data_IF_383734700315
#
_entry.id   IF_383734700315
#
_cell.length_a   1.000
_cell.length_b   1.000
_cell.length_c   1.000
_cell.angle_alpha   90.00
_cell.angle_beta   90.00
_cell.angle_gamma   90.00
#
_symmetry.space_group_name_H-M   'P 1'
#
loop_
_entity.id
_entity.type
_entity.pdbx_description
1 polymer ?
#
# COMPACT_ATOMS: atom_id res chain seq x y z
N UNK A 1 2.21 -7.87 3.67
CA UNK A 1 1.52 -6.81 4.32
C UNK A 1 0.85 -6.51 2.88
N UNK A 2 -0.09 -5.37 2.38
CA UNK A 2 -0.81 -4.67 1.83
C UNK A 2 -0.79 -3.76 1.42
N UNK A 3 0.21 -2.62 0.65
CA UNK A 3 0.60 -1.13 0.82
C UNK A 3 -0.38 -0.89 0.33
N UNK A 4 -1.56 0.27 0.06
CA UNK A 4 -2.46 0.99 -0.51
C UNK A 4 -2.11 2.56 -1.05
N UNK A 5 -1.55 2.69 -1.76
CA UNK A 5 -1.68 4.46 -1.79
C UNK A 5 -2.96 4.88 -2.15
N UNK A 6 -3.94 6.06 -1.71
CA UNK A 6 -4.41 6.59 -1.94
C UNK A 6 -4.63 8.25 -2.59
N UNK A 7 -5.97 8.52 -3.24
CA UNK A 7 -5.92 9.95 -3.04
C UNK A 7 -7.12 10.50 -3.60
N UNK A 8 -7.18 11.50 -4.09
CA UNK A 8 -8.86 12.16 -4.17
C UNK A 8 -8.51 12.16 -5.85
N UNK A 9 -9.58 11.82 -6.96
CA UNK A 9 -9.57 12.19 -8.24
C UNK A 9 -9.81 13.92 -7.96
N UNK A 10 -8.36 14.20 -9.31
CA UNK A 10 -8.45 15.60 -9.71
C UNK A 10 -9.76 16.20 -10.13
N UNK A 11 -10.27 17.49 -9.30
CA UNK A 11 -11.67 18.06 -9.67
C UNK A 11 -11.34 19.17 -10.60
N UNK A 12 -11.11 18.97 -11.76
CA UNK A 12 -11.24 19.49 -12.91
C UNK A 12 -11.62 19.28 -14.57
N UNK A 13 -12.13 19.91 -15.15
CA UNK A 13 -13.00 19.70 -16.25
C UNK A 13 -11.71 18.91 -17.66
N UNK A 14 -11.40 17.37 -17.36
CA UNK A 14 -10.96 16.79 -17.79
C UNK A 14 -11.41 16.28 -19.23
N UNK A 15 -11.46 16.78 -20.81
CA UNK A 15 -12.50 16.63 -21.57
C UNK A 15 -12.16 14.88 -22.41
N UNK A 16 -10.80 14.52 -22.04
CA UNK A 16 -10.28 12.81 -22.00
C UNK A 16 -10.55 11.88 -20.79
N UNK A 17 -10.25 10.64 -21.00
CA UNK A 17 -9.71 10.00 -19.98
C UNK A 17 -8.62 10.05 -19.02
N UNK A 18 -9.10 10.45 -17.76
CA UNK A 18 -8.13 10.87 -16.60
C UNK A 18 -7.19 9.81 -16.40
N UNK A 19 -6.05 9.48 -16.12
CA UNK A 19 -5.43 8.81 -15.75
C UNK A 19 -4.11 9.27 -15.11
N UNK A 20 -3.30 8.36 -14.24
CA UNK A 20 -2.97 8.90 -13.07
C UNK A 20 -1.25 7.91 -12.99
N UNK A 21 0.01 8.47 -13.07
CA UNK A 21 1.60 7.92 -12.55
C UNK A 21 1.85 7.86 -11.23
N UNK A 22 2.47 7.09 -10.80
CA UNK A 22 2.93 6.98 -9.27
C UNK A 22 4.21 6.86 -9.28
N UNK A 23 4.92 7.47 -8.77
CA UNK A 23 6.12 6.83 -8.55
C UNK A 23 7.08 6.94 -6.85
N UNK A 24 7.60 5.99 -6.51
CA UNK A 24 8.56 6.58 -5.40
C UNK A 24 9.96 6.52 -5.54
N UNK A 25 10.34 6.65 -4.47
CA UNK A 25 11.71 6.89 -4.15
C UNK A 25 12.23 6.16 -2.25
N UNK A 26 12.90 5.59 -2.62
CA UNK A 26 12.96 4.86 -0.58
C UNK A 26 14.84 5.28 -0.71
N UNK A 27 15.38 4.95 0.32
CA UNK A 27 16.66 5.26 0.47
C UNK A 27 17.55 5.01 -0.07
N UNK A 28 17.26 3.84 -1.12
CA UNK A 28 18.24 4.04 -1.77
C UNK A 28 18.57 4.74 -3.20
N UNK A 29 17.31 4.88 -3.81
CA UNK A 29 17.11 5.97 -5.10
C UNK A 29 17.79 7.58 -4.38
N UNK A 30 17.86 8.21 -2.64
CA UNK A 30 17.69 9.18 -2.15
C UNK A 30 19.42 9.02 -2.32
N UNK A 31 20.21 7.84 -1.55
CA UNK A 31 21.41 7.74 -1.02
C UNK A 31 22.38 7.62 -2.14
N UNK A 32 21.85 6.37 -3.31
CA UNK A 32 22.75 6.15 -4.01
C UNK A 32 22.37 6.89 -5.60
N UNK A 33 21.23 6.90 -5.95
CA UNK A 33 20.79 7.45 -7.40
C UNK A 33 20.57 8.97 -7.01
N UNK A 34 20.97 9.42 -6.72
CA UNK A 34 21.36 11.16 -6.88
C UNK A 34 19.98 11.65 -6.93
N UNK A 35 18.80 11.23 -5.72
CA UNK A 35 17.51 12.06 -5.61
C UNK A 35 16.64 11.59 -6.34
N UNK A 36 16.80 10.39 -7.30
CA UNK A 36 16.27 9.70 -8.39
C UNK A 36 14.42 9.03 -7.63
N UNK A 37 13.97 8.98 -9.35
CA UNK A 37 12.49 9.03 -8.88
C UNK A 37 12.23 7.61 -9.34
N UNK A 38 11.78 6.44 -9.17
CA UNK A 38 11.49 5.09 -9.68
C UNK A 38 10.05 4.90 -10.00
N UNK A 39 9.32 4.46 -11.38
CA UNK A 39 8.51 4.11 -11.64
C UNK A 39 7.31 3.12 -10.99
N UNK A 40 6.38 3.47 -10.43
CA UNK A 40 5.73 1.98 -9.62
C UNK A 40 4.93 1.58 -10.92
N UNK A 41 6.10 0.87 -11.70
CA UNK A 41 5.64 -0.16 -13.07
C UNK A 41 4.40 -0.50 -13.09
N UNK A 42 3.14 -0.95 -12.16
CA UNK A 42 1.63 -1.47 -11.76
C UNK A 42 0.90 0.28 -11.99
N UNK A 43 1.07 1.10 -11.78
CA UNK A 43 0.43 2.29 -11.74
C UNK A 43 0.82 3.28 -12.51
N UNK A 44 1.48 2.75 -13.56
CA UNK A 44 1.28 4.11 -14.79
C UNK A 44 0.35 4.43 -15.72
N UNK A 45 -0.15 5.21 -15.64
CA UNK A 45 -1.37 5.85 -16.58
C UNK A 45 -2.93 4.72 -16.28
N UNK A 46 -2.76 4.65 -15.07
CA UNK A 46 -3.96 3.71 -14.48
C UNK A 46 -5.59 4.73 -14.21
N UNK A 47 -6.38 4.68 -14.63
CA UNK A 47 -7.53 5.20 -14.29
C UNK A 47 -7.94 5.38 -12.53
N UNK A 48 -7.65 4.31 -11.79
CA UNK A 48 -8.15 4.42 -10.49
C UNK A 48 -7.44 5.59 -9.57
N UNK A 49 -7.85 5.94 -8.44
CA UNK A 49 -7.85 6.66 -7.36
C UNK A 49 -6.97 5.75 -6.40
N UNK A 50 -6.56 4.78 -6.67
CA UNK A 50 -5.54 3.94 -5.70
C UNK A 50 -4.58 2.97 -6.39
N UNK A 51 -3.11 2.89 -5.69
CA UNK A 51 -2.35 2.10 -6.37
C UNK A 51 -1.72 1.08 -5.33
N UNK A 52 -1.50 -0.35 -5.38
CA UNK A 52 -1.14 -1.05 -4.78
C UNK A 52 0.41 -1.33 -4.92
N UNK A 53 1.40 -0.71 -3.81
CA UNK A 53 2.56 -0.64 -4.19
C UNK A 53 2.98 -1.65 -3.19
N UNK A 54 2.73 -2.74 -2.87
CA UNK A 54 3.06 -3.54 -1.75
C UNK A 54 4.48 -4.23 -2.25
N UNK A 55 4.67 -4.60 -3.27
CA UNK A 55 6.25 -5.21 -4.16
C UNK A 55 6.89 -4.04 -4.26
N UNK A 56 6.96 -2.89 -4.62
CA UNK A 56 7.40 -1.80 -4.63
C UNK A 56 8.13 -1.09 -3.53
N UNK A 57 7.31 -1.51 -2.13
CA UNK A 57 7.72 -0.88 -0.48
C UNK A 57 8.23 -2.01 -0.16
N UNK A 58 8.98 -2.84 -0.20
CA UNK A 58 9.86 -3.62 0.40
C UNK A 58 10.40 -4.08 1.14
N UNK A 59 11.07 -2.86 1.83
CA UNK A 59 11.82 -2.81 2.74
C UNK A 59 11.47 -2.03 3.98
N UNK A 60 11.86 -2.11 5.26
CA UNK A 60 11.62 -1.27 6.63
C UNK A 60 12.88 0.15 6.65
N UNK A 61 12.00 1.01 5.28
CA UNK A 61 12.83 2.23 4.44
C UNK A 61 11.86 3.26 4.63
N UNK A 62 12.17 4.48 4.77
CA UNK A 62 11.11 5.60 4.84
C UNK A 62 10.92 5.77 2.92
N UNK A 63 10.21 5.58 2.67
CA UNK A 63 9.78 5.87 0.67
C UNK A 63 8.77 7.44 0.93
N UNK A 64 9.27 8.34 0.15
CA UNK A 64 8.80 9.31 -0.68
C UNK A 64 7.75 9.08 -1.55
N UNK A 65 6.35 8.80 -1.73
CA UNK A 65 5.47 8.66 -2.82
C UNK A 65 4.84 9.83 -4.14
N UNK A 66 4.87 9.99 -5.37
CA UNK A 66 4.46 11.16 -5.72
C UNK A 66 3.24 10.73 -6.73
N UNK A 67 2.60 11.46 -7.13
CA UNK A 67 1.66 11.33 -8.08
C UNK A 67 1.20 12.41 -9.15
N UNK A 68 1.22 12.08 -10.29
CA UNK A 68 0.65 13.35 -10.90
C UNK A 68 -0.80 12.61 -12.14
N UNK A 69 -1.69 13.80 -12.26
CA UNK A 69 -2.52 13.12 -13.40
C UNK A 69 -2.77 13.32 -15.14
N UNK A 70 -3.09 13.09 -15.62
CA UNK A 70 -2.64 13.22 -17.03
C UNK A 70 -4.18 13.04 -17.67
N UNK A 71 -4.22 14.21 -19.00
CA UNK A 71 -5.89 14.63 -18.82
C UNK A 71 -5.28 14.54 -20.40
N UNK A 72 -5.16 13.79 -21.09
CA UNK A 72 -4.99 13.57 -22.91
C UNK A 72 -3.12 13.92 -22.65
N UNK A 73 -3.06 15.41 -23.67
CA UNK A 73 -1.60 15.56 -23.67
C UNK A 73 -1.25 16.16 -22.28
N UNK A 74 -2.64 17.14 -21.64
CA UNK A 74 -2.05 17.72 -20.39
C UNK A 74 -1.28 16.58 -19.23
N UNK A 75 -0.52 17.31 -18.96
CA UNK A 75 0.40 16.57 -17.31
C UNK A 75 0.01 17.54 -15.74
N UNK A 76 -0.61 17.11 -15.25
CA UNK A 76 -0.22 17.55 -13.99
C UNK A 76 1.53 18.01 -12.94
N UNK A 77 1.65 18.79 -12.30
CA UNK A 77 2.62 18.94 -11.95
C UNK A 77 2.73 17.57 -10.83
N UNK A 78 3.75 16.74 -9.91
CA UNK A 78 4.04 16.06 -9.16
C UNK A 78 3.46 16.88 -7.98
N UNK A 79 2.09 15.79 -7.57
CA UNK A 79 2.03 15.84 -5.65
C UNK A 79 2.65 14.76 -4.93
N UNK A 80 3.18 15.15 -3.81
CA UNK A 80 4.36 14.39 -2.78
C UNK A 80 3.25 13.91 -2.02
N UNK A 81 3.51 13.10 -1.22
CA UNK A 81 2.76 12.90 0.14
C UNK A 81 3.57 13.67 0.95
N UNK A 82 3.10 13.88 2.19
CA UNK A 82 3.51 15.29 2.89
C UNK A 82 4.65 14.43 4.29
N UNK A 83 4.40 13.28 4.48
CA UNK A 83 5.49 12.34 5.40
C UNK A 83 5.74 11.26 4.66
N UNK A 84 6.98 10.95 4.71
CA UNK A 84 7.30 9.36 4.10
C UNK A 84 6.42 8.30 4.88
N UNK A 85 6.12 7.40 3.85
CA UNK A 85 6.11 5.54 4.55
C UNK A 85 6.77 4.91 4.90
N UNK A 86 6.84 4.09 6.06
CA UNK A 86 7.90 3.10 6.24
C UNK A 86 6.64 1.85 6.79
N UNK A 87 7.09 1.10 6.48
CA UNK A 87 6.17 -0.64 6.23
C UNK A 87 6.38 -0.48 7.64
N UNK A 88 6.89 -0.22 8.57
CA UNK A 88 6.94 -0.74 10.07
C UNK A 88 5.81 0.34 10.71
N UNK A 89 5.27 1.49 10.45
CA UNK A 89 4.06 2.42 10.61
C UNK A 89 2.30 1.43 10.43
N UNK A 90 2.59 0.06 9.35
CA UNK A 90 1.55 -0.54 9.64
C UNK A 90 0.88 -0.85 10.66
N UNK A 91 -0.47 -0.54 10.56
CA UNK A 91 -0.95 -1.05 11.34
C UNK A 91 -1.61 -2.27 11.38
N UNK A 92 -1.43 -3.51 12.36
CA UNK A 92 -1.81 -4.42 11.99
C UNK A 92 -2.94 -4.72 12.92
N UNK A 93 -3.98 -5.78 12.08
CA UNK A 93 -5.45 -6.03 12.90
C UNK A 93 -5.90 -7.56 13.48
N UNK A 94 -6.13 -7.43 14.29
CA UNK A 94 -5.92 -8.87 14.48
C UNK A 94 -6.82 -9.87 13.71
N UNK A 95 -6.59 -11.06 12.98
CA UNK A 95 -7.33 -11.87 11.97
C UNK A 95 -8.74 -12.35 12.85
N UNK A 96 -9.82 -11.94 11.64
CA UNK A 96 -10.79 -12.97 12.54
C UNK A 96 -11.46 -14.26 12.61
N UNK A 97 -11.39 -14.62 13.84
CA UNK A 97 -11.42 -15.89 13.95
C UNK A 97 -13.20 -16.36 14.61
N UNK A 98 -13.16 -17.51 14.25
CA UNK A 98 -14.04 -18.57 14.42
C UNK A 98 -13.99 -19.65 15.17
N UNK A 99 -14.74 -19.68 16.45
CA UNK A 99 -14.43 -21.04 17.32
C UNK A 99 -15.25 -21.56 17.37
N UNK A 100 -15.57 -23.16 17.48
CA UNK A 100 -16.44 -24.57 17.49
C UNK A 100 -16.25 -25.38 18.22
N UNK A 101 -16.96 -25.75 19.29
CA UNK A 101 -17.02 -27.08 19.45
C UNK A 101 -17.57 -28.37 18.49
N UNK A 102 -16.34 -28.95 18.74
CA UNK A 102 -16.39 -30.54 17.78
C UNK A 102 -16.02 -31.69 18.56
N UNK A 103 -16.55 -32.77 18.10
CA UNK A 103 -15.72 -34.25 19.11
C UNK A 103 -15.47 -33.59 20.40
N UNK A 104 -15.59 -32.80 21.73
CA UNK A 104 -14.93 -32.53 22.70
C UNK A 104 -13.95 -31.77 22.37
N UNK A 105 -13.32 -31.02 21.24
CA UNK A 105 -12.25 -30.40 20.55
C UNK A 105 -12.86 -28.56 20.50
N UNK A 106 -12.01 -28.12 20.58
CA UNK A 106 -11.96 -26.81 19.92
C UNK A 106 -11.72 -26.43 18.62
N UNK A 107 -11.98 -26.45 18.07
CA UNK A 107 -11.65 -25.63 16.69
C UNK A 107 -11.77 -24.39 16.15
N UNK A 108 -10.52 -24.09 16.23
CA UNK A 108 -10.26 -22.85 15.68
C UNK A 108 -9.84 -22.32 14.50
N UNK A 109 -10.27 -21.49 13.92
CA UNK A 109 -10.05 -20.81 12.45
C UNK A 109 -9.90 -19.59 12.36
N UNK A 110 -8.72 -18.89 11.97
CA UNK A 110 -8.74 -17.75 11.55
C UNK A 110 -8.68 -17.32 10.20
N UNK A 111 -8.79 -15.93 9.87
CA UNK A 111 -8.84 -15.45 8.67
C UNK A 111 -7.05 -15.39 8.18
N UNK A 112 -7.05 -15.45 6.94
CA UNK A 112 -5.39 -15.65 6.27
C UNK A 112 -5.05 -13.99 6.79
N UNK A 113 -3.73 -14.52 7.72
CA UNK A 113 -3.06 -13.28 8.39
C UNK A 113 -2.07 -13.10 7.42
N UNK A 114 -1.33 -12.00 7.23
CA UNK A 114 -0.69 -11.41 6.73
C UNK A 114 0.87 -12.52 6.64
N UNK A 115 1.81 -12.73 5.37
CA UNK A 115 2.46 -13.58 5.25
C UNK A 115 4.13 -13.74 6.07
N UNK A 116 3.95 -12.39 6.86
CA UNK A 116 5.07 -12.34 8.15
C UNK A 116 4.64 -11.90 9.24
N UNK A 117 3.61 -12.64 10.03
CA UNK A 117 2.85 -12.83 10.87
C UNK A 117 3.20 -14.06 11.82
N UNK A 118 3.45 -14.19 13.14
CA UNK A 118 2.99 -15.26 14.18
C UNK A 118 1.79 -14.99 14.75
N UNK A 119 1.35 -15.83 14.98
CA UNK A 119 0.09 -16.32 15.21
C UNK A 119 0.11 -16.76 17.11
N UNK A 120 -0.85 -16.10 18.49
CA UNK A 120 -0.29 -16.46 19.28
C UNK A 120 -1.44 -16.74 19.37
N UNK A 121 -2.28 -18.21 19.51
CA UNK A 121 -3.54 -18.28 20.24
C UNK A 121 -3.29 -18.85 21.93
N UNK A 122 -4.03 -17.74 22.67
CA UNK A 122 -3.79 -17.96 23.96
C UNK A 122 -5.67 -18.86 24.41
N UNK A 123 -5.61 -20.59 25.26
CA UNK A 123 -6.64 -20.81 26.16
C UNK A 123 -6.71 -21.06 27.41
N UNK A 124 -7.46 -20.44 28.02
CA UNK A 124 -7.29 -20.58 29.30
C UNK A 124 -8.68 -21.21 29.54
N UNK A 125 -8.55 -22.05 30.31
CA UNK A 125 -9.50 -23.13 31.38
C UNK A 125 -9.69 -22.27 32.79
N UNK A 126 -11.45 -22.28 32.95
CA UNK A 126 -11.48 -21.76 34.12
C UNK A 126 -11.24 -22.40 35.33
#
# INVERSE_FOLDING_TARGET
MRHVLRWRPLQDNCSTALVYSVQFQGEFELSVLNDSWVDAAGCQRTPGTSCDLTFDLGSDSDYRLRIRAHCGAQTSAWSRSSSPFNRRDTVLTAPLMKVASEGGALRVSLSEPPRLTTLLVEVWRR
#
